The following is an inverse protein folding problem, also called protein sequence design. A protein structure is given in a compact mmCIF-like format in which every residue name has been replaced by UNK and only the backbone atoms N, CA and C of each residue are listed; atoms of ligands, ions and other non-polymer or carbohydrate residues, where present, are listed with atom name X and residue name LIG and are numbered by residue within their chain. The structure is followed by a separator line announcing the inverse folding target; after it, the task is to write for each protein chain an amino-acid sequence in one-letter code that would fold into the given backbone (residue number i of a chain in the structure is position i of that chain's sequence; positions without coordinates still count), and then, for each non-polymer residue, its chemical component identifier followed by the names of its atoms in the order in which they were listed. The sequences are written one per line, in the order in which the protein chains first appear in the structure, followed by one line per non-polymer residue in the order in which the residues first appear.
data_IF_831256259298
#
_entry.id   IF_831256259298
#
_cell.length_a   1.000
_cell.length_b   1.000
_cell.length_c   1.000
_cell.angle_alpha   90.00
_cell.angle_beta   90.00
_cell.angle_gamma   90.00
#
_symmetry.space_group_name_H-M   'P 1'
#
loop_
_entity.id
_entity.type
_entity.pdbx_description
1 polymer ?
#
# COMPACT_ATOMS: atom_id res chain seq x y z
N UNK A 1 13.84 8.14 -23.62
CA UNK A 1 13.54 6.48 -23.27
C UNK A 1 13.92 5.79 -22.21
N UNK A 2 13.09 6.46 -21.13
CA UNK A 2 13.35 5.90 -19.95
C UNK A 2 13.77 4.12 -19.86
N UNK A 3 13.61 3.80 -20.38
CA UNK A 3 13.85 1.85 -21.39
C UNK A 3 15.28 1.53 -21.42
N UNK A 4 16.11 2.80 -21.93
CA UNK A 4 17.41 2.53 -22.36
C UNK A 4 17.94 1.30 -21.40
N UNK A 5 18.97 0.74 -22.23
CA UNK A 5 19.33 -0.28 -21.52
C UNK A 5 19.88 -0.46 -20.01
N UNK A 6 19.60 -1.06 -19.39
CA UNK A 6 19.37 -1.47 -17.89
C UNK A 6 19.17 -0.70 -16.80
N UNK A 7 18.40 0.19 -17.48
CA UNK A 7 17.63 1.13 -16.26
C UNK A 7 16.34 0.59 -15.97
N UNK A 8 15.65 0.59 -14.46
CA UNK A 8 14.19 0.32 -14.10
C UNK A 8 13.66 1.14 -13.74
N UNK A 9 12.41 1.34 -14.50
CA UNK A 9 11.65 2.83 -14.46
C UNK A 9 10.41 2.47 -13.48
N UNK A 10 11.12 3.14 -12.02
CA UNK A 10 10.06 3.40 -10.94
C UNK A 10 8.65 4.52 -11.09
N UNK A 11 7.86 3.68 -10.98
CA UNK A 11 6.35 4.43 -10.90
C UNK A 11 5.20 4.16 -9.68
N UNK A 12 4.94 5.11 -9.17
CA UNK A 12 4.31 5.30 -7.65
C UNK A 12 2.85 6.17 -8.08
N UNK A 13 1.78 5.29 -8.26
CA UNK A 13 0.36 5.66 -8.79
C UNK A 13 -0.87 5.19 -8.19
N UNK A 14 -2.07 5.39 -8.25
CA UNK A 14 -3.33 5.24 -7.90
C UNK A 14 -3.41 4.04 -8.46
N UNK A 15 -3.65 2.77 -7.44
CA UNK A 15 -4.49 1.43 -8.30
C UNK A 15 -4.94 1.32 -9.32
N UNK A 16 -5.52 2.16 -9.23
CA UNK A 16 -6.96 2.28 -10.28
C UNK A 16 -6.65 2.33 -11.83
N UNK A 17 -5.15 2.70 -12.02
CA UNK A 17 -4.41 2.95 -12.81
C UNK A 17 -4.09 1.84 -13.80
N UNK A 18 -3.59 0.66 -13.15
CA UNK A 18 -3.03 -0.71 -12.96
C UNK A 18 -4.24 -0.81 -14.67
N UNK A 19 -5.65 -1.46 -14.09
CA UNK A 19 -6.39 -1.70 -15.14
C UNK A 19 -6.56 -0.88 -16.38
N UNK A 20 -6.23 0.63 -16.19
CA UNK A 20 -6.26 1.25 -17.71
C UNK A 20 -4.78 0.69 -18.19
N UNK A 21 -3.76 0.51 -18.07
CA UNK A 21 -2.40 0.59 -18.35
C UNK A 21 -2.10 -1.11 -18.54
N UNK A 22 -3.40 -1.77 -18.53
CA UNK A 22 -3.70 -3.43 -18.82
C UNK A 22 -4.31 -3.67 -19.58
N UNK A 23 -5.57 -2.73 -19.59
CA UNK A 23 -6.26 -2.73 -20.55
C UNK A 23 -6.35 -2.31 -22.28
N UNK A 24 -5.10 -1.08 -21.95
CA UNK A 24 -4.33 -0.56 -22.96
C UNK A 24 -3.08 -1.40 -23.72
N UNK A 25 -2.64 -2.55 -23.15
CA UNK A 25 -1.63 -3.43 -23.80
C UNK A 25 -0.37 -2.58 -23.26
N UNK A 26 -0.31 -1.77 -22.30
CA UNK A 26 0.77 -0.97 -22.21
C UNK A 26 2.04 -1.87 -21.19
N UNK A 27 1.60 -2.27 -20.56
CA UNK A 27 2.34 -3.51 -19.30
C UNK A 27 3.09 -4.64 -20.50
N UNK A 28 2.16 -4.66 -21.58
CA UNK A 28 2.83 -6.55 -22.03
C UNK A 28 4.00 -6.19 -22.93
N UNK A 29 4.27 -5.02 -23.19
CA UNK A 29 5.86 -4.73 -23.96
C UNK A 29 7.25 -4.61 -22.68
N UNK A 30 6.66 -4.38 -21.72
CA UNK A 30 7.93 -4.32 -20.61
C UNK A 30 7.75 -4.92 -19.40
N UNK A 31 8.84 -6.22 -18.90
CA UNK A 31 8.68 -6.56 -17.90
C UNK A 31 8.44 -5.99 -17.27
N UNK A 32 7.01 -5.86 -15.87
CA UNK A 32 6.80 -5.49 -14.64
C UNK A 32 6.82 -6.14 -13.69
N UNK A 33 7.43 -5.49 -12.44
CA UNK A 33 7.06 -6.13 -10.94
C UNK A 33 6.00 -4.41 -10.56
N UNK A 34 4.87 -5.18 -10.18
CA UNK A 34 3.33 -4.40 -9.66
C UNK A 34 3.70 -5.02 -8.33
N UNK A 35 3.62 -3.94 -6.90
CA UNK A 35 4.21 -4.18 -5.86
C UNK A 35 2.88 -3.24 -5.06
N UNK A 36 2.30 -3.91 -4.30
CA UNK A 36 1.18 -3.20 -3.16
C UNK A 36 1.52 -3.26 -1.91
N UNK A 37 1.57 -2.22 -1.66
CA UNK A 37 2.08 -1.88 0.07
C UNK A 37 0.69 -1.67 0.83
N UNK A 38 0.47 -2.50 1.27
CA UNK A 38 -0.50 -2.30 2.10
C UNK A 38 -0.88 -2.06 3.92
N UNK A 39 -1.55 -1.36 4.57
CA UNK A 39 -2.01 -1.03 5.93
C UNK A 39 -2.15 -2.58 6.42
N UNK A 40 -2.37 -3.30 5.56
CA UNK A 40 -2.98 -4.26 6.55
C UNK A 40 -2.70 -5.68 6.20
N UNK A 41 -1.92 -6.99 6.82
CA UNK A 41 -1.92 -8.27 6.55
C UNK A 41 -2.81 -8.95 5.73
N UNK A 42 -2.79 -10.05 5.13
CA UNK A 42 -3.97 -10.78 4.53
C UNK A 42 -4.82 -11.84 6.15
N UNK A 43 -3.61 -11.89 7.01
CA UNK A 43 -4.54 -12.72 8.28
C UNK A 43 -4.87 -11.43 9.27
N UNK A 44 -4.64 -10.35 9.21
CA UNK A 44 -5.42 -9.32 9.74
C UNK A 44 -6.57 -9.41 9.43
N UNK A 45 -6.78 -9.30 8.06
CA UNK A 45 -8.22 -8.65 7.42
C UNK A 45 -8.98 -10.11 7.30
N UNK A 46 -8.37 -11.30 7.69
CA UNK A 46 -9.26 -12.79 7.95
C UNK A 46 -9.88 -12.67 8.91
N UNK A 47 -9.30 -12.13 10.33
CA UNK A 47 -9.82 -12.01 11.53
C UNK A 47 -10.45 -10.77 11.68
N UNK A 48 -10.56 -9.62 10.84
CA UNK A 48 -11.91 -8.47 10.81
C UNK A 48 -12.93 -9.03 10.30
N UNK A 49 -12.73 -10.04 8.84
CA UNK A 49 -13.99 -10.70 8.93
C UNK A 49 -14.69 -11.66 9.53
N UNK A 50 -13.97 -11.92 10.58
CA UNK A 50 -14.29 -13.24 11.81
C UNK A 50 -15.85 -12.58 11.97
N UNK A 51 -17.04 -13.39 12.36
CA UNK A 51 -18.35 -12.91 12.58
C UNK A 51 -18.16 -12.38 14.24
N UNK A 52 -17.03 -13.06 14.94
CA UNK A 52 -16.76 -12.57 16.47
C UNK A 52 -16.11 -11.35 16.77
N UNK A 53 -15.89 -10.66 15.50
CA UNK A 53 -14.86 -9.27 15.09
C UNK A 53 -16.30 -8.53 15.25
N UNK A 54 -17.74 -8.86 15.01
CA UNK A 54 -18.42 -7.89 14.31
C UNK A 54 -18.09 -6.89 13.61
N UNK A 55 -17.04 -6.55 13.06
CA UNK A 55 -16.34 -5.23 12.57
C UNK A 55 -17.24 -5.28 10.99
N UNK A 56 -17.54 -4.01 10.52
CA UNK A 56 -17.49 -3.95 9.32
C UNK A 56 -16.33 -3.24 8.86
N UNK A 57 -15.70 -4.27 8.09
CA UNK A 57 -14.20 -4.00 7.17
C UNK A 57 -13.91 -2.74 6.31
N UNK A 58 -15.43 -2.17 5.45
CA UNK A 58 -15.10 -1.16 4.96
C UNK A 58 -14.80 0.25 5.71
N UNK A 59 -15.74 0.39 6.96
CA UNK A 59 -15.61 1.20 7.98
C UNK A 59 -14.77 1.30 8.50
N UNK A 60 -13.65 0.33 9.07
CA UNK A 60 -12.29 -0.08 9.45
C UNK A 60 -11.67 0.54 8.90
N UNK A 61 -11.49 0.07 7.66
CA UNK A 61 -10.27 0.54 6.42
C UNK A 61 -9.84 2.05 6.58
N UNK A 62 -11.39 2.44 6.16
CA UNK A 62 -11.87 3.91 6.15
C UNK A 62 -11.03 4.72 7.39
N UNK A 63 -11.70 4.09 8.46
CA UNK A 63 -10.70 4.84 9.69
C UNK A 63 -9.54 4.99 9.99
N UNK A 64 -8.91 3.53 9.27
CA UNK A 64 -7.57 2.73 9.59
C UNK A 64 -6.98 4.64 8.86
N UNK A 65 -7.00 4.29 7.67
CA UNK A 65 -5.99 5.33 6.57
C UNK A 65 -6.73 6.72 7.12
N UNK A 66 -8.11 7.22 7.79
CA UNK A 66 -8.43 8.73 8.06
C UNK A 66 -7.31 9.12 9.23
N UNK A 67 -7.18 7.99 10.33
CA UNK A 67 -6.31 8.42 11.36
C UNK A 67 -4.90 8.35 11.03
N UNK A 68 -4.18 7.48 10.03
CA UNK A 68 -2.78 7.74 9.61
C UNK A 68 -2.40 8.68 8.69
N UNK A 69 -3.51 9.19 7.81
CA UNK A 69 -3.58 10.58 7.01
C UNK A 69 -3.37 11.53 8.13
N UNK A 70 -4.06 11.99 8.60
CA UNK A 70 -3.95 12.86 9.58
C UNK A 70 -3.20 12.98 10.55
N UNK A 71 -2.27 11.75 11.16
CA UNK A 71 -0.90 11.97 12.14
C UNK A 71 -0.01 12.31 10.84
N UNK A 72 0.09 11.57 9.73
CA UNK A 72 0.91 12.36 8.83
C UNK A 72 1.17 13.67 8.65
N UNK A 73 -0.62 14.12 8.12
CA UNK A 73 -0.71 15.76 8.01
C UNK A 73 -0.35 16.68 8.91
N UNK A 74 -0.54 16.82 9.92
CA UNK A 74 -0.31 17.16 11.12
C UNK A 74 1.29 17.23 11.55
N UNK A 75 1.82 15.86 11.64
CA UNK A 75 3.61 16.24 11.39
C UNK A 75 3.99 16.66 10.73
N UNK A 76 3.56 16.90 9.43
CA UNK A 76 3.93 17.86 7.87
C UNK A 76 3.80 19.34 8.58
N UNK A 77 2.64 19.58 8.73
CA UNK A 77 2.17 20.94 8.52
C UNK A 77 1.97 21.87 10.22
N UNK A 78 2.26 20.46 11.66
CA UNK A 78 1.82 21.30 12.64
C UNK A 78 0.44 21.49 12.73
N UNK A 79 -0.39 22.27 12.34
CA UNK A 79 -1.75 21.88 12.12
C UNK A 79 -2.75 22.10 11.06
N UNK A 80 -3.93 22.00 11.41
CA UNK A 80 -4.81 21.29 9.92
C UNK A 80 -5.39 22.78 9.67
N UNK A 81 -5.77 22.71 8.62
CA UNK A 81 -6.73 23.62 8.37
C UNK A 81 -7.99 22.84 7.33
N UNK A 82 -9.24 23.15 7.24
CA UNK A 82 -10.13 22.72 7.06
C UNK A 82 -10.11 22.10 5.55
N UNK A 83 -9.22 22.49 4.97
CA UNK A 83 -9.02 22.20 3.56
C UNK A 83 -8.47 20.62 3.43
N UNK A 84 -7.24 20.77 4.32
CA UNK A 84 -6.50 19.46 4.73
C UNK A 84 -7.79 18.18 5.65
N UNK A 85 -8.75 18.52 6.24
CA UNK A 85 -9.46 17.88 6.41
C UNK A 85 -10.51 17.13 5.61
N UNK A 86 -11.05 18.24 4.38
CA UNK A 86 -11.77 17.51 3.91
C UNK A 86 -11.08 16.86 2.42
N UNK A 87 -9.52 17.04 2.11
CA UNK A 87 -8.38 16.30 1.74
C UNK A 87 -8.33 14.95 2.05
N UNK A 88 -8.20 14.52 3.58
CA UNK A 88 -8.25 13.13 4.62
C UNK A 88 -9.78 12.73 4.40
N UNK A 89 -10.54 13.07 4.46
CA UNK A 89 -11.92 12.03 4.12
C UNK A 89 -11.98 11.70 2.87
N UNK A 90 -11.44 12.39 1.74
CA UNK A 90 -11.84 12.40 0.36
C UNK A 90 -10.69 10.56 0.32
N UNK A 91 -9.20 10.77 0.62
CA UNK A 91 -8.38 10.25 0.41
C UNK A 91 -9.02 8.70 1.43
N UNK A 92 -9.41 9.16 2.79
CA UNK A 92 -10.10 7.88 3.27
C UNK A 92 -11.11 7.20 3.12
N UNK A 93 -11.75 7.89 2.07
CA UNK A 93 -12.50 7.29 1.48
C UNK A 93 -12.93 6.12 0.22
N UNK A 94 -11.35 6.13 -0.32
CA UNK A 94 -11.17 5.57 -1.30
C UNK A 94 -10.32 4.51 -0.79
N UNK A 95 -10.02 4.16 0.58
CA UNK A 95 -8.86 3.46 0.95
C UNK A 95 -9.08 2.06 0.76
N UNK A 96 -10.95 1.42 1.20
CA UNK A 96 -11.13 0.46 0.80
C UNK A 96 -11.38 -0.15 -0.61
N UNK A 97 -11.53 0.87 -1.78
CA UNK A 97 -11.62 0.15 -2.72
C UNK A 97 -10.15 0.08 -3.70
N UNK A 98 -9.27 0.94 -2.89
CA UNK A 98 -7.81 0.57 -3.25
C UNK A 98 -7.14 -0.72 -2.39
N UNK A 99 -8.00 -1.09 -1.33
CA UNK A 99 -7.51 -2.36 -1.13
C UNK A 99 -8.02 -3.51 -1.71
N UNK A 100 -9.59 -3.90 -2.10
CA UNK A 100 -10.24 -4.47 -3.16
C UNK A 100 -9.16 -4.93 -4.21
N UNK A 101 -8.22 -4.09 -4.78
CA UNK A 101 -7.63 -4.06 -6.38
C UNK A 101 -6.19 -4.82 -5.83
N UNK A 102 -6.00 -4.98 -4.68
CA UNK A 102 -4.60 -5.49 -4.12
C UNK A 102 -4.09 -6.88 -4.76
N UNK A 103 -5.24 -8.08 -4.83
CA UNK A 103 -4.98 -9.26 -5.40
C UNK A 103 -4.34 -8.88 -7.08
N UNK A 104 -4.33 -8.16 -7.86
CA UNK A 104 -4.15 -7.52 -9.04
C UNK A 104 -2.39 -7.74 -9.09
N UNK A 105 -1.89 -7.19 -8.18
CA UNK A 105 -0.25 -7.19 -7.95
C UNK A 105 0.31 -8.58 -7.59
N UNK A 106 1.72 -8.34 -8.33
CA UNK A 106 2.70 -9.46 -7.95
C UNK A 106 2.61 -9.67 -6.41
N UNK A 107 3.00 -8.89 -6.04
CA UNK A 107 3.15 -9.18 -4.81
C UNK A 107 2.31 -7.36 -3.55
N UNK A 108 1.91 -7.99 -2.51
CA UNK A 108 1.43 -7.14 -1.26
C UNK A 108 2.21 -7.21 -0.12
N UNK A 109 2.84 -6.28 0.49
CA UNK A 109 3.75 -5.75 1.29
C UNK A 109 2.74 -5.67 2.74
N UNK A 110 2.84 -6.36 3.59
CA UNK A 110 2.11 -5.47 4.42
C UNK A 110 2.98 -4.54 5.50
N UNK A 111 2.89 -2.97 5.90
CA UNK A 111 2.88 -1.73 6.58
C UNK A 111 2.02 -1.64 7.53
N UNK A 112 2.61 -1.65 8.92
CA UNK A 112 1.99 -1.06 9.77
C UNK A 112 2.36 0.30 10.25
N UNK A 113 3.68 0.59 9.83
CA UNK A 113 4.26 1.89 10.08
C UNK A 113 3.74 3.17 9.73
N UNK A 114 3.13 2.50 8.01
CA UNK A 114 2.74 3.90 7.17
C UNK A 114 3.97 4.92 6.78
N UNK A 115 3.73 5.73 6.27
CA UNK A 115 4.85 6.71 5.64
C UNK A 115 5.32 7.39 6.67
N UNK A 116 4.41 7.88 7.66
CA UNK A 116 4.53 8.75 8.66
C UNK A 116 5.21 8.40 10.06
N UNK A 117 5.77 7.12 10.23
CA UNK A 117 6.26 6.43 11.34
C UNK A 117 7.56 6.99 11.61
N UNK A 118 7.96 6.73 12.61
CA UNK A 118 9.40 7.24 12.85
C UNK A 118 10.65 6.49 12.39
N UNK A 119 10.19 4.65 12.27
CA UNK A 119 11.08 4.06 11.64
C UNK A 119 11.42 4.45 10.46
N UNK A 120 11.15 4.61 9.73
CA UNK A 120 11.56 5.75 8.24
C UNK A 120 12.79 6.45 8.04
N UNK A 121 12.68 7.23 9.42
CA UNK A 121 13.43 8.11 9.03
C UNK A 121 14.43 9.12 10.39
N UNK A 122 13.80 8.25 11.70
CA UNK A 122 14.29 9.81 13.07
C UNK A 122 15.42 8.79 13.71
N UNK A 123 15.72 7.31 12.62
CA UNK A 123 17.13 6.46 13.15
C UNK A 123 17.92 6.21 12.30
N UNK A 124 19.12 5.97 12.55
CA UNK A 124 20.58 6.11 11.27
C UNK A 124 20.36 4.54 10.77
N UNK A 125 18.98 3.70 10.67
CA UNK A 125 18.49 2.49 10.32
C UNK A 125 17.19 2.57 10.51
N UNK A 126 16.66 1.91 9.42
CA UNK A 126 15.64 1.05 9.65
C UNK A 126 15.29 0.49 10.40
N UNK A 127 14.06 0.47 11.02
CA UNK A 127 13.27 -0.63 11.84
C UNK A 127 12.29 -0.88 11.83
N UNK A 128 11.43 -1.57 12.24
CA UNK A 128 10.10 -2.21 12.20
C UNK A 128 9.25 -2.92 10.91
N UNK A 129 8.46 -2.06 10.42
CA UNK A 129 7.78 -2.36 9.47
C UNK A 129 8.79 -1.41 8.22
N UNK A 130 9.08 -0.71 8.18
CA UNK A 130 9.67 0.34 7.12
C UNK A 130 10.99 -0.40 7.18
N UNK A 131 11.81 -1.48 7.53
CA UNK A 131 12.72 -2.07 7.51
C UNK A 131 12.51 -3.33 6.69
N UNK A 132 11.26 -4.15 7.11
CA UNK A 132 11.11 -5.28 6.51
C UNK A 132 10.14 -5.35 4.90
N UNK A 133 9.45 -4.03 4.89
CA UNK A 133 8.71 -3.45 3.75
C UNK A 133 10.01 -3.06 2.42
N UNK A 134 10.91 -2.73 2.60
CA UNK A 134 12.34 -2.13 2.03
C UNK A 134 13.07 -3.89 1.47
N UNK A 135 13.59 -4.37 2.57
CA UNK A 135 13.96 -6.10 2.50
C UNK A 135 13.06 -6.63 1.65
N UNK A 136 11.65 -6.73 1.58
CA UNK A 136 10.82 -7.52 1.15
C UNK A 136 10.63 -6.97 -0.74
N UNK A 137 10.89 -5.51 -0.64
CA UNK A 137 10.68 -5.23 -2.57
C UNK A 137 12.29 -5.15 -2.90
N UNK A 138 13.55 -5.01 -2.11
CA UNK A 138 14.44 -5.34 -2.52
C UNK A 138 14.86 -6.64 -3.42
N UNK A 139 14.08 -7.97 -2.58
CA UNK A 139 14.05 -9.34 -2.43
C UNK A 139 13.37 -9.56 -4.03
N UNK A 140 12.27 -8.87 -4.03
CA UNK A 140 11.83 -8.77 -4.92
C UNK A 140 11.88 -8.32 -6.49
N UNK A 141 12.68 -7.61 -6.26
CA UNK A 141 13.59 -6.90 -7.38
C UNK A 141 14.53 -7.76 -8.33
N UNK A 142 14.89 -8.42 -7.33
CA UNK A 142 16.27 -9.56 -7.54
C UNK A 142 15.49 -10.40 -7.82
N UNK A 143 14.44 -11.07 -7.80
CA UNK A 143 13.56 -11.91 -7.86
C UNK A 143 14.06 -13.64 -7.29
N UNK A 144 14.14 -13.01 -5.67
CA UNK A 144 14.96 -13.53 -4.52
C UNK A 144 13.43 -13.86 -3.51
N UNK A 145 13.36 -15.07 -2.90
CA UNK A 145 12.60 -15.24 -1.86
C UNK A 145 12.13 -14.56 -0.83
N UNK A 146 11.07 -13.81 -0.75
CA UNK A 146 10.72 -13.13 0.04
C UNK A 146 9.99 -13.44 0.92
N UNK A 147 10.03 -13.70 2.56
CA UNK A 147 8.76 -14.19 3.46
C UNK A 147 7.77 -12.89 4.19
N UNK A 148 8.08 -11.68 3.41
CA UNK A 148 7.50 -10.58 4.11
C UNK A 148 6.59 -10.21 2.88
N UNK A 149 6.37 -10.84 1.67
CA UNK A 149 5.23 -10.31 0.58
C UNK A 149 4.33 -11.12 0.87
N UNK A 150 3.17 -10.97 0.28
CA UNK A 150 1.79 -11.88 0.66
C UNK A 150 1.33 -12.00 -1.07
N UNK A 151 0.75 -12.65 -1.23
CA UNK A 151 -0.31 -12.55 -2.63
C UNK A 151 -1.87 -13.04 -2.38
N UNK A 152 -2.27 -12.14 -2.30
CA UNK A 152 -3.86 -12.22 -2.52
C UNK A 152 -4.92 -13.21 -3.01
N UNK A 153 -5.56 -13.77 -2.90
CA UNK A 153 -6.92 -14.27 -3.38
C UNK A 153 -7.84 -12.52 -3.44
N UNK A 154 -8.39 -13.07 -4.66
CA UNK A 154 -9.58 -11.92 -5.12
C UNK A 154 -10.91 -11.58 -4.29
N UNK A 155 -10.85 -12.91 -3.50
CA UNK A 155 -12.14 -12.96 -2.58
C UNK A 155 -11.82 -12.27 -1.14
N UNK A 156 -10.48 -11.84 -0.95
CA UNK A 156 -10.09 -11.61 0.38
C UNK A 156 -10.62 -10.07 0.89
N UNK A 157 -10.66 -9.63 -0.16
CA UNK A 157 -11.48 -8.29 0.10
C UNK A 157 -12.43 -7.97 -0.78
N UNK A 158 -13.89 -7.95 0.02
CA UNK A 158 -15.01 -8.08 -1.42
C UNK A 158 -15.60 -6.58 -1.92
#
# INVERSE_FOLDING_TARGET
AIFAAGSTAFWEGNPAVIDALEQAGALAQVETLRVFVSPLSRDEILALKAPECGVDLRTFVTDLLRRKLFRRKKRQKGSLSPTDAEDIETRAATAYDELRVAWKFDAVLPNHDGEDSENWAAFPCLLGDARRTVEAFVALLRGEPCDGAERWERELVP
#
